data_IF_029090119062
#
_entry.id   IF_029090119062
#
_cell.length_a   1.000
_cell.length_b   1.000
_cell.length_c   1.000
_cell.angle_alpha   90.00
_cell.angle_beta   90.00
_cell.angle_gamma   90.00
#
_symmetry.space_group_name_H-M   'P 1'
#
loop_
_entity.id
_entity.type
_entity.pdbx_description
1 polymer ?
#
# COMPACT_ATOMS: atom_id res chain seq x y z
N UNK A 1 16.04 -17.06 -10.98
CA UNK A 1 14.75 -15.81 -10.67
C UNK A 1 15.22 -15.52 -9.69
N UNK A 2 15.34 -13.99 -9.50
CA UNK A 2 14.93 -12.90 -8.28
C UNK A 2 14.48 -13.03 -6.96
N UNK A 3 14.72 -13.14 -5.96
CA UNK A 3 13.61 -13.07 -4.77
C UNK A 3 13.10 -11.63 -4.49
N UNK A 4 11.76 -11.85 -4.92
CA UNK A 4 10.86 -10.50 -4.07
C UNK A 4 11.12 -10.28 -2.43
N UNK A 5 11.38 -9.13 -2.21
CA UNK A 5 11.62 -9.01 -0.59
C UNK A 5 10.52 -8.26 -0.53
N UNK A 6 10.39 -8.28 1.36
CA UNK A 6 9.27 -7.55 1.42
C UNK A 6 9.64 -5.91 1.43
N UNK A 7 10.64 -5.48 1.48
CA UNK A 7 11.22 -4.07 0.94
C UNK A 7 11.45 -3.71 -0.20
N UNK A 8 11.30 -5.07 -1.13
CA UNK A 8 11.04 -4.16 -2.26
C UNK A 8 9.33 -4.43 -2.44
N UNK A 9 8.16 -4.79 -1.56
CA UNK A 9 6.95 -4.48 -2.08
C UNK A 9 7.02 -2.77 -1.25
N UNK A 10 7.53 -2.48 -0.42
CA UNK A 10 7.32 -1.78 0.82
C UNK A 10 8.14 -0.18 -0.39
N UNK A 11 9.07 -0.36 -0.52
CA UNK A 11 9.56 0.85 -1.76
C UNK A 11 8.75 1.08 -2.64
N UNK A 12 7.83 0.43 -3.18
CA UNK A 12 6.82 0.52 -4.40
C UNK A 12 5.56 1.07 -3.98
N UNK A 13 5.37 0.77 -2.30
CA UNK A 13 4.21 1.17 -1.79
C UNK A 13 4.52 2.66 -1.36
N UNK A 14 5.55 3.07 -0.74
CA UNK A 14 6.61 4.75 -0.66
C UNK A 14 5.97 5.25 -2.13
N UNK A 15 6.55 4.76 -3.22
CA UNK A 15 6.49 5.37 -4.68
C UNK A 15 5.30 5.44 -5.34
N UNK A 16 3.66 4.61 -4.68
CA UNK A 16 2.90 4.81 -5.12
C UNK A 16 2.21 6.26 -3.87
N UNK A 17 2.49 6.56 -2.54
CA UNK A 17 2.09 7.29 -1.95
C UNK A 17 3.05 8.59 -2.51
N UNK A 18 4.01 8.51 -2.62
CA UNK A 18 4.70 9.81 -3.61
C UNK A 18 3.86 10.33 -4.71
N UNK A 19 3.24 9.48 -5.32
CA UNK A 19 3.02 9.73 -6.69
C UNK A 19 1.37 10.06 -6.26
N UNK A 20 1.06 9.79 -5.80
CA UNK A 20 -0.84 9.99 -5.28
C UNK A 20 -0.62 11.01 -4.37
N UNK A 21 0.31 11.68 -3.78
CA UNK A 21 0.63 12.77 -2.52
C UNK A 21 -0.53 12.46 -1.41
N UNK A 22 -0.13 10.84 -1.03
CA UNK A 22 -0.72 10.73 0.07
C UNK A 22 0.39 10.36 1.19
N UNK A 23 -0.22 10.46 2.50
CA UNK A 23 0.58 10.14 3.99
C UNK A 23 1.46 9.23 3.31
N UNK A 24 2.39 9.48 4.14
CA UNK A 24 3.87 8.43 3.88
C UNK A 24 3.74 7.09 5.25
N UNK A 25 2.91 7.41 6.27
CA UNK A 25 2.72 6.35 7.27
C UNK A 25 1.29 5.77 7.62
N UNK A 26 0.60 5.02 7.88
CA UNK A 26 -0.50 4.62 8.09
C UNK A 26 -1.25 5.03 9.32
N UNK A 27 -0.50 5.38 10.30
CA UNK A 27 -1.01 6.13 11.57
C UNK A 27 0.24 7.14 12.07
N UNK A 28 -0.44 8.06 12.76
CA UNK A 28 0.16 9.12 13.50
C UNK A 28 -0.36 8.97 15.05
N UNK A 29 0.63 8.94 15.85
CA UNK A 29 0.67 9.09 17.10
C UNK A 29 0.83 10.65 17.74
N UNK A 30 -0.40 11.27 18.33
CA UNK A 30 -0.57 12.33 19.03
C UNK A 30 -1.13 12.39 20.38
N UNK A 31 -0.22 12.88 21.94
CA UNK A 31 -1.21 12.97 22.39
C UNK A 31 -1.22 11.36 23.39
N UNK A 32 -0.72 10.58 23.01
CA UNK A 32 -1.14 8.94 23.32
C UNK A 32 -1.98 8.43 22.60
N UNK A 33 -2.96 8.78 21.72
CA UNK A 33 -4.03 8.41 20.92
C UNK A 33 -3.10 8.34 19.02
N UNK A 34 -3.49 6.59 18.60
CA UNK A 34 -3.29 6.57 17.84
C UNK A 34 -4.39 6.81 16.92
N UNK A 35 -4.26 7.23 15.64
CA UNK A 35 -4.95 7.65 14.59
C UNK A 35 -4.61 7.42 13.55
N UNK A 36 -5.47 7.03 12.54
CA UNK A 36 -5.30 6.12 11.05
C UNK A 36 -5.02 7.40 10.17
N UNK A 37 -4.39 7.46 9.42
CA UNK A 37 -3.87 8.62 8.08
C UNK A 37 -4.88 8.55 6.93
N UNK A 38 -6.16 8.58 7.14
CA UNK A 38 -6.58 8.82 5.90
C UNK A 38 -5.80 9.07 4.45
N UNK A 39 -6.13 8.28 3.64
CA UNK A 39 -5.57 7.85 2.00
C UNK A 39 -4.57 7.12 1.95
N UNK A 40 -3.39 6.65 3.08
CA UNK A 40 -2.26 6.26 3.41
C UNK A 40 -2.91 4.49 2.52
N UNK A 41 -1.77 4.67 1.76
CA UNK A 41 -1.55 3.14 1.22
C UNK A 41 -0.39 2.21 2.11
N UNK A 42 -0.62 1.07 2.46
CA UNK A 42 0.18 -0.09 2.87
C UNK A 42 -0.10 -1.22 2.86
N UNK A 43 1.04 -1.78 2.99
CA UNK A 43 0.77 -3.35 3.44
C UNK A 43 -0.25 -4.02 4.32
N UNK A 44 -1.22 -4.65 3.98
CA UNK A 44 -1.57 -5.88 4.86
C UNK A 44 -1.22 -7.54 4.65
N UNK A 45 -0.75 -7.77 5.72
CA UNK A 45 -0.23 -9.52 5.79
C UNK A 45 -0.71 -10.41 6.51
N UNK A 46 -1.48 -11.19 6.02
CA UNK A 46 -2.32 -12.29 6.95
C UNK A 46 -1.93 -13.91 5.64
N UNK A 47 -1.54 -15.12 6.52
CA UNK A 47 -2.02 -16.16 6.19
C UNK A 47 -0.67 -16.64 5.08
N UNK A 48 0.39 -16.13 5.01
CA UNK A 48 1.69 -15.76 4.53
C UNK A 48 1.82 -15.15 3.03
N UNK A 49 0.34 -14.23 2.96
CA UNK A 49 0.44 -13.92 1.74
C UNK A 49 0.15 -11.96 2.08
N UNK A 50 0.24 -11.39 1.49
CA UNK A 50 -0.17 -9.73 0.92
C UNK A 50 -0.51 -9.05 0.33
N UNK A 51 -1.17 -8.30 0.76
CA UNK A 51 -2.02 -7.28 -0.45
C UNK A 51 -1.69 -5.84 -0.12
N UNK A 52 -2.30 -4.88 -1.10
CA UNK A 52 -2.21 -3.26 -1.10
C UNK A 52 -3.61 -2.71 -0.43
N UNK A 53 -3.89 -2.38 0.30
CA UNK A 53 -4.72 -1.58 0.69
C UNK A 53 -4.66 -0.13 1.73
N UNK A 54 -5.61 1.12 1.32
CA UNK A 54 -5.94 1.63 1.60
C UNK A 54 -6.41 2.45 3.01
N UNK A 55 -5.86 3.38 3.81
CA UNK A 55 -6.80 3.73 5.09
C UNK A 55 -7.62 4.76 4.55
N UNK A 56 -9.00 4.13 4.99
CA UNK A 56 -10.30 5.00 4.84
C UNK A 56 -11.06 6.01 6.18
N UNK A 57 -10.60 5.60 7.36
CA UNK A 57 -11.06 6.13 8.18
C UNK A 57 -9.63 6.29 8.72
N UNK A 58 -9.97 7.19 10.60
CA UNK A 58 -9.07 7.52 11.11
C UNK A 58 -9.06 6.55 12.52
N UNK A 59 -9.77 5.59 12.72
CA UNK A 59 -10.08 4.55 13.34
C UNK A 59 -8.89 3.45 13.06
N UNK A 60 -8.85 3.38 11.96
CA UNK A 60 -8.40 2.28 11.26
C UNK A 60 -9.08 1.63 9.81
N UNK A 61 -9.91 1.84 9.87
CA UNK A 61 -10.68 0.91 8.50
C UNK A 61 -9.92 1.14 7.56
N UNK A 62 -9.96 0.24 6.67
CA UNK A 62 -9.27 -0.14 5.36
C UNK A 62 -9.87 -0.66 4.54
N UNK A 63 -9.70 -0.08 3.09
CA UNK A 63 -10.32 -0.49 1.45
C UNK A 63 -9.01 -1.45 1.07
N UNK A 64 -9.41 -2.64 0.08
CA UNK A 64 -8.68 -2.87 -0.44
C UNK A 64 -8.76 -3.01 -1.74
N UNK A 65 -6.94 -2.16 -2.08
CA UNK A 65 -7.13 -1.84 -3.82
C UNK A 65 -6.42 -3.00 -4.83
N UNK A 66 -5.53 -3.76 -4.32
CA UNK A 66 -5.14 -4.78 -4.81
C UNK A 66 -6.03 -5.86 -5.22
N UNK A 67 -5.97 -6.70 -6.92
CA UNK A 67 -6.86 -7.59 -7.23
C UNK A 67 -6.59 -8.76 -6.32
N UNK A 68 -7.58 -9.60 -5.96
CA UNK A 68 -7.79 -11.06 -5.29
C UNK A 68 -7.29 -10.15 -3.69
N UNK A 69 -7.40 -11.01 -2.48
CA UNK A 69 -6.92 -11.02 -1.45
C UNK A 69 -5.51 -11.15 -1.39
N UNK A 70 -5.10 -12.10 0.16
CA UNK A 70 -3.97 -11.85 0.40
C UNK A 70 -3.21 -13.47 -1.32
N UNK A 71 -2.61 -12.45 -1.66
CA UNK A 71 -1.74 -13.18 -2.79
C UNK A 71 -0.32 -13.18 -2.69
N UNK A 72 1.06 -13.66 -3.42
CA UNK A 72 2.31 -13.69 -3.31
C UNK A 72 2.98 -12.16 -3.41
N UNK A 73 3.94 -12.03 -2.87
CA UNK A 73 4.68 -11.15 -2.99
C UNK A 73 5.34 -10.67 -4.17
N UNK A 74 5.79 -11.59 -5.36
CA UNK A 74 5.67 -11.33 -6.53
C UNK A 74 4.40 -11.28 -7.46
N UNK A 75 3.44 -11.49 -7.50
CA UNK A 75 2.25 -11.36 -7.66
C UNK A 75 1.43 -10.08 -7.37
N UNK A 76 2.07 -9.44 -6.39
CA UNK A 76 1.60 -7.68 -5.73
C UNK A 76 2.18 -7.22 -6.19
N UNK A 77 3.93 -7.26 -6.77
CA UNK A 77 4.82 -6.40 -6.71
C UNK A 77 4.77 -5.61 -8.23
N UNK A 78 4.29 -6.78 -9.33
CA UNK A 78 4.10 -6.89 -10.70
C UNK A 78 2.72 -5.84 -10.68
N UNK A 79 1.93 -6.31 -10.17
CA UNK A 79 0.30 -5.51 -9.92
C UNK A 79 0.74 -4.04 -9.42
N UNK A 80 1.84 -3.63 -7.97
CA UNK A 80 1.87 -2.00 -7.98
C UNK A 80 2.72 -1.73 -9.17
N UNK A 81 3.45 -2.17 -10.13
CA UNK A 81 4.12 -1.58 -11.17
C UNK A 81 3.01 -1.04 -12.19
N UNK A 82 1.94 -2.15 -12.09
CA UNK A 82 1.09 -1.81 -12.92
C UNK A 82 0.04 -0.74 -12.76
N UNK A 83 0.15 -0.75 -11.49
CA UNK A 83 -1.02 0.28 -10.80
C UNK A 83 -0.51 1.75 -11.38
N UNK A 84 0.95 1.80 -10.74
CA UNK A 84 1.71 3.30 -10.46
C UNK A 84 1.84 3.49 -12.31
N UNK A 85 2.07 2.60 -12.99
CA UNK A 85 2.36 3.31 -14.46
C UNK A 85 1.11 3.96 -14.73
N UNK A 86 -0.17 3.43 -14.64
CA UNK A 86 -1.43 3.48 -15.04
C UNK A 86 -1.81 4.79 -14.41
N UNK A 87 -1.51 5.22 -13.26
CA UNK A 87 -2.03 6.45 -12.75
C UNK A 87 -0.41 7.23 -13.19
N UNK A 88 0.31 7.44 -13.65
CA UNK A 88 1.03 8.27 -14.52
C UNK A 88 0.32 8.67 -15.98
N UNK A 89 0.06 7.17 -16.63
CA UNK A 89 -0.61 7.59 -18.09
C UNK A 89 -2.18 8.30 -17.63
N UNK A 90 -2.51 8.17 -16.66
CA UNK A 90 -3.99 9.16 -16.38
C UNK A 90 -3.46 10.52 -15.99
N UNK A 91 -2.58 10.62 -15.94
CA UNK A 91 -2.21 12.02 -15.37
C UNK A 91 -1.18 12.97 -16.79
N UNK A 92 -1.12 12.29 -17.81
CA UNK A 92 -0.68 12.51 -18.99
C UNK A 92 -1.20 12.96 -19.76
#
# INVERSE_FOLDING_TARGET
>A
MDRITQKDLERMVDSINKATESPETPYTRTNGKLTGNIGNYHLDYAYGGVKLVRMVSDGGGITVISTGGFGTKRALYHWLGAFLAGHYQAKS
#
